data_IF_735543301864
#
_entry.id   IF_735543301864
#
_cell.length_a   1.000
_cell.length_b   1.000
_cell.length_c   1.000
_cell.angle_alpha   90.00
_cell.angle_beta   90.00
_cell.angle_gamma   90.00
#
_symmetry.space_group_name_H-M   'P 1'
#
loop_
_entity.id
_entity.type
_entity.pdbx_description
1 polymer ?
#
# COMPACT_ATOMS: atom_id res chain seq x y z
N UNK A 1 34.77 -87.01 5.43
CA UNK A 1 33.47 -86.13 4.98
C UNK A 1 32.83 -85.48 5.73
N UNK A 2 32.71 -83.83 5.55
CA UNK A 2 32.62 -82.89 6.26
C UNK A 2 30.57 -83.20 5.86
N UNK A 3 30.43 -82.44 7.35
CA UNK A 3 28.77 -82.05 7.40
C UNK A 3 28.49 -80.59 8.33
N UNK A 4 28.56 -79.37 7.93
CA UNK A 4 28.51 -78.43 8.15
C UNK A 4 27.56 -78.33 9.35
N UNK A 5 27.75 -77.58 10.70
CA UNK A 5 27.20 -77.19 11.55
C UNK A 5 26.40 -75.05 10.85
N UNK A 6 25.21 -75.27 10.17
CA UNK A 6 24.73 -74.42 9.90
C UNK A 6 24.13 -73.68 11.07
N UNK A 7 25.41 -71.99 11.09
CA UNK A 7 24.93 -71.31 12.14
C UNK A 7 23.46 -70.46 11.58
N UNK A 8 22.53 -70.83 12.61
CA UNK A 8 21.33 -69.85 12.19
C UNK A 8 21.56 -68.13 12.85
N UNK A 9 21.88 -67.09 11.98
CA UNK A 9 22.00 -65.90 12.21
C UNK A 9 20.54 -65.02 13.55
N UNK A 10 20.58 -65.42 14.82
CA UNK A 10 19.68 -64.69 15.45
C UNK A 10 20.10 -63.33 15.36
N UNK A 11 19.61 -62.84 14.05
CA UNK A 11 19.08 -61.19 14.19
C UNK A 11 18.06 -60.72 15.25
N UNK A 12 19.09 -60.54 16.51
CA UNK A 12 17.71 -59.30 18.02
C UNK A 12 18.02 -57.98 16.61
N UNK A 13 17.35 -57.63 16.29
CA UNK A 13 16.88 -56.58 15.59
C UNK A 13 16.69 -55.77 17.70
N UNK A 14 17.58 -55.05 18.00
CA UNK A 14 16.80 -54.27 19.26
C UNK A 14 16.36 -52.96 18.26
N UNK A 15 14.64 -53.07 17.95
CA UNK A 15 14.32 -52.57 18.57
C UNK A 15 13.99 -51.74 19.65
N UNK A 16 14.82 -50.45 19.71
CA UNK A 16 14.69 -49.26 20.59
C UNK A 16 13.78 -48.92 20.71
N UNK A 17 12.44 -49.23 21.59
CA UNK A 17 10.83 -48.89 21.66
C UNK A 17 11.40 -47.32 22.52
N UNK A 18 11.08 -46.66 21.29
CA UNK A 18 11.23 -45.00 21.59
C UNK A 18 9.74 -45.19 22.64
N UNK A 19 10.89 -44.33 24.01
CA UNK A 19 9.68 -44.28 25.25
C UNK A 19 8.71 -43.40 25.34
N UNK A 20 7.58 -43.64 25.61
CA UNK A 20 6.29 -42.52 25.80
C UNK A 20 6.81 -41.51 26.22
N UNK A 21 7.48 -41.56 26.86
CA UNK A 21 8.33 -39.60 27.79
C UNK A 21 8.82 -39.38 26.71
N UNK A 22 9.39 -39.46 25.63
CA UNK A 22 10.51 -38.84 24.58
C UNK A 22 9.85 -38.15 24.03
N UNK A 23 8.51 -38.80 23.34
CA UNK A 23 7.09 -38.18 22.09
C UNK A 23 6.52 -37.18 23.21
N UNK A 24 6.16 -37.04 24.44
CA UNK A 24 5.13 -36.51 25.04
C UNK A 24 6.29 -35.08 25.04
N UNK A 25 7.59 -35.47 25.43
CA UNK A 25 8.69 -33.85 25.49
C UNK A 25 9.06 -33.61 24.27
N UNK A 26 8.83 -34.38 23.34
CA UNK A 26 9.18 -33.67 21.98
C UNK A 26 7.89 -33.09 21.28
N UNK A 27 6.61 -33.28 21.46
CA UNK A 27 5.26 -32.83 21.51
C UNK A 27 5.45 -31.34 21.92
N UNK A 28 5.27 -31.36 23.65
CA UNK A 28 5.73 -30.46 24.78
C UNK A 28 6.39 -28.97 24.04
N UNK A 29 7.45 -29.53 23.08
CA UNK A 29 8.80 -28.63 23.22
C UNK A 29 8.07 -28.00 22.08
N UNK A 30 7.46 -29.08 20.86
CA UNK A 30 6.80 -27.88 19.55
C UNK A 30 5.89 -27.22 19.98
N UNK A 31 4.68 -27.62 20.78
CA UNK A 31 3.74 -26.98 21.14
C UNK A 31 4.16 -25.69 21.34
N UNK A 32 4.79 -25.24 22.65
CA UNK A 32 5.69 -24.57 23.61
C UNK A 32 6.34 -23.10 22.32
N UNK A 33 6.95 -23.85 21.20
CA UNK A 33 7.77 -23.54 20.41
C UNK A 33 6.71 -22.58 18.91
N UNK A 34 5.84 -23.04 19.19
CA UNK A 34 4.85 -22.34 18.02
C UNK A 34 3.27 -21.73 19.18
N UNK A 35 3.21 -22.02 19.85
CA UNK A 35 1.97 -21.37 20.47
C UNK A 35 2.35 -20.10 21.86
N UNK A 36 3.21 -20.66 21.95
CA UNK A 36 4.42 -19.06 22.52
C UNK A 36 4.29 -17.71 22.35
N UNK A 37 5.38 -18.09 20.94
CA UNK A 37 5.21 -16.69 19.65
C UNK A 37 3.76 -16.41 19.50
N UNK A 38 3.25 -17.31 19.53
CA UNK A 38 1.49 -16.63 18.51
C UNK A 38 0.90 -15.83 19.86
N UNK A 39 0.87 -16.46 20.87
CA UNK A 39 0.31 -15.66 22.04
C UNK A 39 0.99 -14.10 22.68
N UNK A 40 2.22 -13.95 22.74
CA UNK A 40 3.26 -13.42 22.47
C UNK A 40 2.37 -12.53 21.05
N UNK A 41 2.56 -12.72 19.96
CA UNK A 41 2.22 -11.74 19.23
C UNK A 41 0.71 -11.30 19.49
N UNK A 42 -0.04 -12.14 19.84
CA UNK A 42 -1.66 -11.77 19.98
C UNK A 42 -1.42 -10.54 20.96
N UNK A 43 -1.19 -10.84 22.22
CA UNK A 43 -1.00 -10.03 23.42
C UNK A 43 -0.60 -8.58 23.10
N UNK A 44 1.04 -8.59 21.99
CA UNK A 44 1.49 -7.52 21.36
C UNK A 44 0.75 -6.76 21.09
N UNK A 45 -0.34 -7.17 19.68
CA UNK A 45 -1.38 -6.73 19.08
C UNK A 45 -2.63 -6.20 20.07
N UNK A 46 -3.18 -6.74 21.18
CA UNK A 46 -3.86 -6.47 21.89
C UNK A 46 -3.11 -5.39 23.16
N UNK A 47 -2.10 -5.43 23.56
CA UNK A 47 -1.35 -4.04 23.77
C UNK A 47 -0.91 -2.57 22.65
N UNK A 48 -0.46 -2.88 21.72
CA UNK A 48 -0.55 -1.88 20.68
C UNK A 48 -2.13 -1.57 20.47
N UNK A 49 -3.00 -2.22 20.47
CA UNK A 49 -4.99 -1.96 20.37
C UNK A 49 -5.20 -1.27 20.99
N UNK A 50 -4.29 -1.57 22.18
CA UNK A 50 -5.65 -0.75 23.54
C UNK A 50 -4.87 0.29 24.24
N UNK A 51 -3.53 -0.12 24.07
CA UNK A 51 -2.63 1.29 24.96
C UNK A 51 -2.13 2.60 24.21
N UNK A 52 -1.90 2.33 22.80
CA UNK A 52 -1.03 3.78 22.19
C UNK A 52 -2.23 4.77 22.20
N UNK A 53 -1.91 5.68 21.95
CA UNK A 53 -2.79 7.37 21.99
C UNK A 53 -3.27 7.00 20.18
N UNK A 54 -4.76 7.33 19.84
CA UNK A 54 -4.80 7.30 18.39
C UNK A 54 -3.71 8.09 16.93
N UNK A 55 -3.04 9.23 17.80
CA UNK A 55 -1.98 10.14 17.23
C UNK A 55 -0.68 9.20 16.88
N UNK A 56 -0.19 8.23 17.79
CA UNK A 56 0.45 7.40 17.72
C UNK A 56 0.56 6.34 16.53
N UNK A 57 -0.77 5.51 16.71
CA UNK A 57 -1.39 4.56 15.84
C UNK A 57 -1.25 5.25 14.19
N UNK A 58 -2.13 6.27 14.33
CA UNK A 58 -1.91 6.93 12.84
C UNK A 58 -0.73 7.62 12.58
N UNK A 59 0.51 7.99 13.02
CA UNK A 59 1.60 8.64 12.86
C UNK A 59 2.43 7.08 12.02
N UNK A 60 2.35 5.85 12.71
CA UNK A 60 2.85 4.92 12.07
C UNK A 60 2.34 3.96 10.85
N UNK A 61 1.23 4.49 10.92
CA UNK A 61 -0.07 4.11 10.11
C UNK A 61 0.41 5.12 7.86
N UNK A 62 0.93 5.69 8.51
CA UNK A 62 1.30 6.89 7.18
C UNK A 62 2.84 7.39 7.21
N UNK A 63 3.79 6.56 7.86
CA UNK A 63 5.44 6.46 7.51
C UNK A 63 5.51 5.31 6.95
N UNK A 64 5.98 6.01 5.61
CA UNK A 64 6.60 4.75 4.64
C UNK A 64 7.76 3.57 5.29
N UNK A 65 8.35 4.46 5.85
CA UNK A 65 9.13 3.04 7.01
C UNK A 65 8.57 1.73 7.70
N UNK A 66 7.35 1.91 8.34
CA UNK A 66 6.38 1.29 8.66
C UNK A 66 5.87 0.44 7.86
N UNK A 67 5.73 0.21 6.47
CA UNK A 67 4.69 -0.47 5.78
C UNK A 67 6.33 -1.64 5.42
N UNK A 68 7.25 -0.51 4.90
CA UNK A 68 8.97 -1.78 4.94
C UNK A 68 8.85 -2.73 5.83
N UNK A 69 8.68 -2.28 7.41
CA UNK A 69 9.63 -3.06 7.78
C UNK A 69 8.05 -3.96 8.50
N UNK A 70 7.08 -3.42 8.01
CA UNK A 70 6.11 -4.79 8.13
C UNK A 70 6.40 -5.57 7.34
N UNK A 71 6.41 -5.11 6.00
CA UNK A 71 6.33 -6.44 4.90
C UNK A 71 7.46 -7.21 5.25
N UNK A 72 9.03 -6.85 5.58
CA UNK A 72 10.34 -7.55 5.64
C UNK A 72 9.31 -8.70 7.00
N UNK A 73 9.05 -8.45 8.07
CA UNK A 73 8.53 -8.55 9.22
C UNK A 73 7.72 -9.91 9.15
N UNK A 74 6.68 -9.29 8.21
CA UNK A 74 5.74 -10.41 7.84
C UNK A 74 6.10 -11.56 6.61
N UNK A 75 7.28 -11.12 6.04
CA UNK A 75 7.95 -11.93 5.29
C UNK A 75 8.79 -12.94 5.73
N UNK A 76 9.83 -12.72 6.82
CA UNK A 76 10.36 -13.33 7.78
C UNK A 76 9.70 -14.56 8.59
N UNK A 77 8.63 -14.19 8.98
CA UNK A 77 7.50 -14.82 9.73
C UNK A 77 6.97 -15.98 8.53
N UNK A 78 6.49 -15.86 7.59
CA UNK A 78 6.23 -16.36 6.33
C UNK A 78 7.48 -17.57 5.95
N UNK A 79 8.64 -17.07 5.83
CA UNK A 79 9.26 -18.04 5.37
C UNK A 79 9.91 -18.97 6.75
N UNK A 80 10.03 -18.56 7.65
CA UNK A 80 9.82 -18.97 9.20
C UNK A 80 8.84 -20.41 9.51
N UNK A 81 7.87 -20.20 8.99
CA UNK A 81 6.27 -20.85 8.81
C UNK A 81 6.40 -21.94 7.99
N UNK A 82 6.75 -21.63 6.87
CA UNK A 82 7.42 -22.74 5.52
C UNK A 82 8.87 -23.50 6.13
N UNK A 83 9.27 -22.73 6.91
CA UNK A 83 10.53 -23.43 7.28
C UNK A 83 10.36 -24.42 8.50
N UNK A 84 9.28 -23.82 9.25
CA UNK A 84 8.42 -25.02 10.12
C UNK A 84 7.79 -25.98 9.07
N UNK A 85 6.57 -26.24 8.59
CA UNK A 85 6.65 -26.73 8.27
C UNK A 85 6.79 -27.85 7.14
N UNK A 86 8.31 -27.95 6.56
CA UNK A 86 9.04 -28.96 6.06
C UNK A 86 9.63 -29.49 6.88
N UNK A 87 10.08 -28.75 8.19
CA UNK A 87 11.31 -28.98 9.24
C UNK A 87 9.99 -30.97 9.59
N UNK A 88 8.60 -30.52 9.70
CA UNK A 88 7.40 -30.94 10.40
C UNK A 88 7.61 -32.26 9.74
N UNK A 89 7.63 -32.14 8.47
CA UNK A 89 7.69 -32.58 7.40
C UNK A 89 8.07 -33.98 6.84
N UNK A 90 9.62 -33.22 7.00
CA UNK A 90 10.75 -34.29 7.32
C UNK A 90 11.07 -35.15 8.49
N UNK A 91 10.66 -34.32 9.58
CA UNK A 91 10.73 -35.35 10.89
C UNK A 91 9.79 -36.60 10.74
N UNK A 92 8.37 -36.22 10.35
CA UNK A 92 7.37 -37.21 10.79
C UNK A 92 7.11 -38.04 9.27
N UNK A 93 8.08 -38.34 8.52
CA UNK A 93 7.84 -39.41 7.51
C UNK A 93 8.42 -40.12 7.90
N UNK A 94 7.42 -41.39 7.24
CA UNK A 94 7.55 -42.62 7.52
C UNK A 94 8.50 -43.18 6.80
N UNK A 95 9.92 -43.82 7.42
CA UNK A 95 10.79 -44.51 6.31
C UNK A 95 10.18 -45.53 5.34
N UNK A 96 9.02 -45.87 5.76
CA UNK A 96 8.39 -46.83 5.23
C UNK A 96 6.83 -46.71 4.47
N UNK A 97 6.95 -45.38 3.84
CA UNK A 97 5.74 -44.46 3.25
C UNK A 97 6.06 -44.75 1.87
N UNK A 98 4.61 -45.27 1.18
CA UNK A 98 4.63 -45.68 -0.49
C UNK A 98 5.59 -44.48 -1.24
N UNK A 99 5.98 -44.30 -2.27
CA UNK A 99 5.93 -43.30 -3.07
C UNK A 99 4.36 -42.26 -3.59
N UNK A 100 3.76 -42.79 -3.36
CA UNK A 100 2.51 -42.19 -4.07
C UNK A 100 2.00 -41.13 -2.51
N UNK A 101 2.22 -41.80 -1.39
CA UNK A 101 1.71 -41.14 0.09
C UNK A 101 3.01 -40.15 0.06
N UNK A 102 4.21 -40.68 -0.59
CA UNK A 102 5.34 -39.26 -0.25
C UNK A 102 4.88 -37.74 -1.35
N UNK A 103 4.42 -38.49 -2.21
CA UNK A 103 4.10 -37.72 -3.44
C UNK A 103 2.89 -36.83 -2.91
N UNK A 104 1.61 -37.16 -2.73
CA UNK A 104 0.28 -36.24 -2.23
C UNK A 104 1.11 -35.36 -0.96
N UNK A 105 1.47 -35.88 0.11
CA UNK A 105 2.67 -35.41 0.87
C UNK A 105 3.50 -34.18 0.49
N UNK A 106 4.32 -34.33 -0.15
CA UNK A 106 5.27 -32.94 -0.67
C UNK A 106 4.03 -31.94 -1.83
N UNK A 107 2.82 -32.56 -2.41
CA UNK A 107 1.79 -31.42 -2.59
C UNK A 107 1.15 -30.79 -2.05
N UNK A 108 0.55 -31.54 -0.77
CA UNK A 108 -0.19 -30.94 -0.09
C UNK A 108 0.87 -29.59 0.86
N UNK A 109 1.97 -29.58 0.93
CA UNK A 109 2.90 -29.08 1.63
C UNK A 109 3.12 -27.69 0.91
N UNK A 110 3.20 -28.40 -0.93
CA UNK A 110 3.33 -27.36 -1.44
C UNK A 110 2.29 -26.13 -1.67
N UNK A 111 1.00 -26.82 -1.65
CA UNK A 111 0.01 -26.12 -2.15
C UNK A 111 -0.30 -25.42 -0.19
N UNK A 112 0.02 -25.59 0.78
CA UNK A 112 -0.17 -24.78 1.89
C UNK A 112 1.41 -23.64 2.04
N UNK A 113 2.02 -24.15 1.31
CA UNK A 113 3.13 -22.90 1.31
C UNK A 113 2.57 -22.06 0.38
N UNK A 114 1.86 -22.30 -0.86
CA UNK A 114 1.11 -21.05 -1.51
C UNK A 114 -0.08 -20.25 -1.36
N UNK A 115 -1.00 -21.25 -0.72
CA UNK A 115 -1.52 -20.60 0.21
C UNK A 115 -1.21 -19.51 0.96
N UNK A 116 -0.33 -19.78 2.13
CA UNK A 116 0.35 -18.01 2.61
C UNK A 116 0.98 -18.01 1.61
N UNK A 117 2.08 -18.17 0.80
CA UNK A 117 2.80 -17.08 0.77
C UNK A 117 2.18 -16.31 -1.12
N UNK A 118 1.33 -16.44 -1.20
CA UNK A 118 0.24 -16.03 -2.33
C UNK A 118 -0.68 -14.34 -1.99
N UNK A 119 -1.41 -14.65 -0.78
CA UNK A 119 -1.93 -13.09 -0.27
C UNK A 119 -0.37 -12.12 0.39
N UNK A 120 0.92 -12.99 1.00
CA UNK A 120 1.72 -12.17 1.38
C UNK A 120 2.48 -11.29 0.06
N UNK A 121 2.60 -12.47 -1.30
CA UNK A 121 3.43 -11.50 -2.28
C UNK A 121 2.74 -10.41 -2.45
N UNK A 122 0.96 -10.93 -2.78
CA UNK A 122 0.13 -9.57 -3.34
C UNK A 122 0.37 -8.26 -2.51
N UNK A 123 0.41 -8.54 -1.08
CA UNK A 123 0.49 -7.24 -0.68
C UNK A 123 1.85 -6.92 -0.24
N UNK A 124 2.78 -7.46 -0.32
CA UNK A 124 4.11 -6.64 -1.32
C UNK A 124 4.03 -6.02 -2.02
N UNK A 125 3.88 -6.80 -2.87
CA UNK A 125 3.47 -5.72 -4.49
C UNK A 125 2.57 -4.50 -3.94
N UNK A 126 1.31 -4.16 -3.52
CA UNK A 126 0.23 -3.80 -3.50
C UNK A 126 1.09 -2.57 -2.21
N UNK A 127 1.53 -2.85 -1.25
CA UNK A 127 2.79 -1.83 -0.53
C UNK A 127 3.63 -0.83 -1.03
N UNK A 128 4.82 -2.03 -2.33
CA UNK A 128 5.84 -1.42 -3.13
C UNK A 128 4.54 -0.28 -4.41
N UNK A 129 3.79 -0.77 -4.90
CA UNK A 129 2.73 -0.14 -5.75
C UNK A 129 2.76 0.95 -5.41
N UNK A 130 2.06 1.05 -4.17
CA UNK A 130 1.01 2.48 -3.56
C UNK A 130 2.53 3.24 -2.86
N UNK A 131 4.24 3.31 -3.45
CA UNK A 131 4.94 4.01 -2.40
C UNK A 131 5.23 5.23 -3.46
N UNK A 132 4.63 5.53 -5.46
CA UNK A 132 4.15 6.06 -5.71
C UNK A 132 3.69 7.14 -5.75
N UNK A 133 2.23 6.98 -4.72
CA UNK A 133 1.67 7.89 -4.65
C UNK A 133 2.02 9.14 -3.27
N UNK A 134 2.91 8.81 -2.75
CA UNK A 134 3.58 9.66 -1.96
C UNK A 134 4.60 10.50 -2.31
N UNK A 135 5.42 9.53 -3.06
CA UNK A 135 6.55 10.98 -3.59
C UNK A 135 5.90 11.95 -3.96
N UNK A 136 4.67 12.44 -4.15
CA UNK A 136 4.18 13.70 -4.73
C UNK A 136 4.00 14.75 -3.84
N UNK A 137 3.99 14.39 -2.56
CA UNK A 137 3.75 15.13 -1.43
C UNK A 137 5.17 16.01 -0.89
N UNK A 138 6.32 16.16 -1.95
CA UNK A 138 7.30 17.19 -1.44
C UNK A 138 7.28 18.54 -1.86
N UNK A 139 6.43 18.33 -3.21
CA UNK A 139 6.46 19.71 -3.52
C UNK A 139 5.83 21.07 -3.19
N UNK A 140 6.41 22.27 -2.91
CA UNK A 140 5.75 23.29 -2.57
C UNK A 140 4.61 23.76 -3.33
N UNK A 141 2.93 23.83 -2.69
CA UNK A 141 2.25 24.35 -3.18
C UNK A 141 1.58 25.44 -2.92
N UNK A 142 1.08 26.56 -3.51
CA UNK A 142 0.65 27.61 -3.04
C UNK A 142 -0.85 27.86 -2.23
N UNK A 143 -1.67 26.56 -2.62
CA UNK A 143 -3.44 26.09 -2.13
C UNK A 143 -2.64 25.57 -0.94
N UNK A 144 -1.61 24.47 -0.48
CA UNK A 144 -1.75 23.70 0.74
C UNK A 144 -2.25 24.75 2.20
N UNK A 145 -2.59 23.87 2.68
CA UNK A 145 -2.77 24.55 4.14
C UNK A 145 -1.79 24.30 5.00
N UNK A 146 -1.55 25.25 5.99
CA UNK A 146 -0.33 25.31 6.84
C UNK A 146 -0.99 23.75 8.07
N UNK A 147 -0.92 22.99 7.48
CA UNK A 147 -0.81 21.68 8.81
C UNK A 147 0.43 22.00 9.96
N UNK A 148 0.73 20.97 10.84
CA UNK A 148 1.45 21.03 11.99
C UNK A 148 1.31 19.92 12.50
N UNK A 149 1.98 19.22 12.60
CA UNK A 149 2.35 17.62 13.47
C UNK A 149 0.95 17.93 14.66
N UNK A 150 0.54 18.52 15.74
CA UNK A 150 -0.41 19.04 16.60
C UNK A 150 -1.54 19.30 16.23
N UNK A 151 -1.66 19.34 14.50
CA UNK A 151 -2.51 19.82 13.49
C UNK A 151 -2.72 19.15 12.26
N UNK A 152 -2.71 17.93 12.18
CA UNK A 152 -2.21 17.41 10.84
C UNK A 152 -3.06 18.04 9.59
N UNK A 153 -4.43 18.42 9.96
CA UNK A 153 -5.26 18.64 8.87
C UNK A 153 -5.81 20.21 9.15
N UNK A 154 -4.86 20.73 9.95
CA UNK A 154 -5.03 22.16 10.23
C UNK A 154 -6.34 22.87 10.72
N UNK A 155 -7.29 21.76 11.53
CA UNK A 155 -8.15 22.17 11.96
C UNK A 155 -9.27 22.23 11.15
N UNK A 156 -9.55 21.10 9.56
CA UNK A 156 -10.19 21.03 8.63
C UNK A 156 -11.17 19.42 9.15
N UNK A 157 -12.72 19.94 9.19
CA UNK A 157 -13.55 18.18 9.04
C UNK A 157 -13.41 17.51 8.06
N UNK A 158 -12.47 18.00 6.75
CA UNK A 158 -12.71 17.68 5.82
C UNK A 158 -11.29 17.45 5.10
N UNK A 159 -10.97 16.84 4.00
CA UNK A 159 -9.09 16.85 3.61
C UNK A 159 -9.67 16.50 2.06
N UNK A 160 -9.39 17.47 0.82
CA UNK A 160 -10.05 17.02 -0.34
C UNK A 160 -8.49 17.08 -1.02
N UNK A 161 -8.28 15.90 -1.69
CA UNK A 161 -7.23 15.22 -2.26
C UNK A 161 -7.26 15.26 -3.86
N UNK A 162 -6.88 15.72 -4.58
CA UNK A 162 -7.40 16.19 -6.58
C UNK A 162 -6.40 14.75 -6.68
N UNK A 163 -6.44 14.17 -7.62
CA UNK A 163 -6.02 12.79 -8.32
C UNK A 163 -6.03 13.41 -9.86
N UNK A 164 -4.38 13.74 -9.91
CA UNK A 164 -4.31 13.59 -11.45
C UNK A 164 -3.83 12.79 -11.81
N UNK A 165 -4.38 12.16 -13.23
CA UNK A 165 -3.82 11.00 -14.03
C UNK A 165 -3.09 11.52 -15.31
N UNK A 166 -2.15 11.57 -15.43
CA UNK A 166 -1.50 12.30 -17.01
C UNK A 166 -0.24 10.85 -17.93
N UNK A 167 0.24 11.35 -18.81
CA UNK A 167 0.53 10.87 -19.76
C UNK A 167 1.88 11.46 -19.98
N UNK A 168 2.45 11.95 -19.42
CA UNK A 168 3.35 13.40 -19.36
C UNK A 168 4.54 12.63 -18.25
N UNK A 169 5.91 12.92 -18.35
CA UNK A 169 6.71 12.94 -17.97
C UNK A 169 6.76 14.05 -16.94
N UNK A 170 7.53 13.72 -15.46
CA UNK A 170 7.54 15.15 -14.58
C UNK A 170 8.03 16.14 -14.35
N UNK A 171 9.42 16.13 -15.71
CA UNK A 171 9.63 17.29 -16.09
C UNK A 171 9.62 17.50 -17.68
N UNK A 172 8.35 17.71 -18.38
CA UNK A 172 7.79 18.05 -19.52
C UNK A 172 7.01 19.23 -19.39
N UNK A 173 7.40 20.32 -20.06
CA UNK A 173 6.37 21.19 -20.49
C UNK A 173 5.62 20.70 -21.42
N UNK A 174 4.14 20.35 -21.13
CA UNK A 174 3.54 20.08 -22.36
C UNK A 174 2.28 18.80 -21.60
N UNK A 175 2.32 18.59 -20.82
CA UNK A 175 1.56 17.85 -19.47
C UNK A 175 -0.32 18.01 -19.60
N UNK A 176 -0.72 17.20 -20.27
CA UNK A 176 -2.59 17.43 -19.85
C UNK A 176 -2.80 16.61 -19.10
N UNK A 177 -3.77 16.68 -18.24
CA UNK A 177 -4.62 15.54 -17.36
C UNK A 177 -5.64 15.00 -17.72
N UNK A 178 -5.38 13.76 -18.41
CA UNK A 178 -6.36 13.35 -19.00
C UNK A 178 -7.29 12.76 -17.62
N UNK A 179 -7.11 12.22 -16.47
CA UNK A 179 -7.79 11.98 -15.41
C UNK A 179 -8.14 13.26 -14.43
N UNK A 180 -9.25 13.47 -14.14
CA UNK A 180 -9.29 14.48 -12.73
C UNK A 180 -10.17 13.89 -11.83
N UNK A 181 -9.93 13.77 -10.94
CA UNK A 181 -10.87 13.12 -9.79
C UNK A 181 -10.18 13.91 -8.60
N UNK A 182 -11.64 14.70 -7.66
CA UNK A 182 -11.44 14.90 -6.34
C UNK A 182 -11.70 13.96 -5.05
N UNK A 183 -11.42 13.55 -4.67
CA UNK A 183 -11.26 12.68 -2.98
C UNK A 183 -11.77 13.65 -2.15
N UNK A 184 -12.82 13.62 -1.42
CA UNK A 184 -12.90 14.28 -0.16
C UNK A 184 -13.57 13.37 0.57
N UNK A 185 -12.69 13.46 1.74
CA UNK A 185 -11.95 12.46 3.11
C UNK A 185 -12.72 13.45 4.01
N UNK A 186 -13.75 12.58 4.77
CA UNK A 186 -14.21 13.34 6.09
C UNK A 186 -12.82 11.96 7.29
N UNK A 187 -12.43 13.70 7.83
CA UNK A 187 -10.99 13.61 8.84
C UNK A 187 -11.41 12.05 10.07
N UNK A 188 -12.89 12.73 10.75
CA UNK A 188 -12.86 11.52 11.79
C UNK A 188 -13.74 10.17 11.08
N UNK A 189 -13.89 9.67 10.12
CA UNK A 189 -14.42 8.82 9.94
C UNK A 189 -13.91 7.97 8.97
N UNK A 190 -13.23 8.51 7.75
CA UNK A 190 -12.67 8.07 6.91
C UNK A 190 -13.39 8.10 5.46
N UNK A 191 -14.97 8.34 5.74
CA UNK A 191 -15.87 8.43 4.75
C UNK A 191 -14.83 9.08 3.58
N UNK A 192 -15.30 8.60 2.48
CA UNK A 192 -14.60 9.28 0.81
C UNK A 192 -15.67 9.33 -0.04
N UNK A 193 -15.64 10.55 -0.69
CA UNK A 193 -16.84 10.88 -1.77
C UNK A 193 -15.51 11.26 -2.68
N UNK A 194 -15.80 10.76 -4.03
CA UNK A 194 -14.82 10.70 -5.68
C UNK A 194 -15.85 11.48 -6.31
N UNK A 195 -15.25 12.83 -6.50
CA UNK A 195 -15.95 13.47 -7.99
C UNK A 195 -15.24 12.88 -9.21
N UNK A 196 -15.42 13.04 -10.13
CA UNK A 196 -14.70 12.76 -11.56
C UNK A 196 -15.31 13.99 -12.40
N UNK A 197 -14.68 14.88 -12.83
CA UNK A 197 -14.57 15.80 -13.31
C UNK A 197 -14.48 15.25 -14.93
N UNK A 198 -15.13 15.89 -16.35
CA UNK A 198 -14.51 15.57 -17.35
C UNK A 198 -13.67 16.29 -17.55
N UNK A 199 -12.59 15.40 -18.20
CA UNK A 199 -11.21 16.38 -19.28
C UNK A 199 -11.33 17.33 -19.85
N UNK A 200 -12.50 17.43 -20.79
CA UNK A 200 -13.47 18.39 -21.90
C UNK A 200 -14.60 19.12 -21.02
N UNK A 201 -14.62 19.49 -20.02
CA UNK A 201 -15.26 20.13 -19.27
C UNK A 201 -14.95 22.09 -19.64
N UNK A 202 -15.97 22.27 -20.48
CA UNK A 202 -15.59 23.95 -20.77
C UNK A 202 -15.78 25.04 -19.96
N UNK A 203 -15.58 26.38 -19.75
CA UNK A 203 -15.68 27.52 -19.22
C UNK A 203 -15.53 27.39 -18.08
N UNK A 204 -14.63 26.12 -17.22
CA UNK A 204 -14.42 26.26 -15.77
C UNK A 204 -14.24 27.07 -14.88
N UNK A 205 -14.91 27.49 -13.73
CA UNK A 205 -14.37 28.69 -13.10
C UNK A 205 -13.48 28.54 -12.23
N UNK A 206 -12.45 29.61 -11.96
CA UNK A 206 -11.67 29.64 -11.06
C UNK A 206 -12.55 29.59 -9.91
N UNK A 207 -11.95 29.22 -8.25
CA UNK A 207 -12.17 30.01 -6.87
C UNK A 207 -12.28 31.56 -6.85
N UNK A 208 -13.23 31.87 -6.35
CA UNK A 208 -13.48 32.95 -6.36
C UNK A 208 -12.51 33.76 -5.82
N UNK A 209 -11.83 34.84 -5.59
CA UNK A 209 -10.90 35.89 -5.06
C UNK A 209 -9.11 35.54 -5.31
N UNK A 210 -9.59 34.45 -5.81
CA UNK A 210 -8.02 33.62 -6.96
C UNK A 210 -8.20 34.74 -7.84
N UNK A 211 -6.58 34.76 -7.70
CA UNK A 211 -6.37 35.73 -9.19
C UNK A 211 -6.80 35.32 -10.63
N UNK A 212 -6.51 34.14 -10.58
CA UNK A 212 -7.10 33.16 -11.79
C UNK A 212 -8.59 33.62 -11.88
N UNK A 213 -9.44 34.02 -11.28
CA UNK A 213 -10.66 34.03 -11.70
C UNK A 213 -10.96 35.56 -11.65
N UNK A 214 -9.76 36.63 -10.92
CA UNK A 214 -9.48 37.95 -11.97
C UNK A 214 -9.65 37.73 -13.19
N UNK A 215 -8.36 36.87 -13.96
CA UNK A 215 -8.01 37.05 -15.66
C UNK A 215 -9.32 36.49 -16.26
N UNK A 216 -9.93 35.31 -16.00
CA UNK A 216 -10.90 34.30 -16.35
C UNK A 216 -12.52 34.53 -15.56
N UNK A 217 -13.07 35.43 -15.57
CA UNK A 217 -14.14 36.32 -14.82
C UNK A 217 -15.49 35.53 -15.41
N UNK A 218 -15.02 34.66 -16.64
CA UNK A 218 -15.99 33.99 -17.71
C UNK A 218 -15.71 32.43 -17.69
N UNK A 219 -14.50 32.31 -16.80
CA UNK A 219 -14.24 30.80 -16.58
C UNK A 219 -13.44 30.98 -17.61
N UNK A 220 -12.31 29.53 -17.59
CA UNK A 220 -10.99 29.45 -18.64
C UNK A 220 -11.70 29.32 -19.79
N UNK A 221 -11.38 30.22 -20.53
CA UNK A 221 -12.06 30.29 -22.17
C UNK A 221 -11.01 31.73 -22.86
N UNK A 222 -11.34 31.35 -24.09
CA UNK A 222 -10.62 32.83 -24.96
C UNK A 222 -12.13 33.39 -25.49
N UNK A 223 -13.01 33.02 -25.08
CA UNK A 223 -14.24 33.17 -26.13
C UNK A 223 -14.77 32.93 -27.53
N UNK A 224 -13.88 31.49 -27.64
CA UNK A 224 -13.95 30.72 -28.96
C UNK A 224 -14.86 29.60 -28.36
N UNK A 225 -16.16 28.67 -29.10
CA UNK A 225 -16.77 27.77 -28.76
C UNK A 225 -15.63 26.57 -29.02
N UNK A 226 -15.75 25.77 -28.05
CA UNK A 226 -15.49 24.20 -28.64
C UNK A 226 -13.87 23.92 -28.59
N UNK A 227 -13.14 25.40 -28.14
CA UNK A 227 -11.62 25.16 -28.39
C UNK A 227 -10.95 24.53 -27.36
N UNK A 228 -10.36 23.21 -27.31
CA UNK A 228 -9.63 22.32 -26.93
C UNK A 228 -8.54 22.76 -26.28
N UNK A 229 -8.24 24.20 -26.34
CA UNK A 229 -7.03 24.98 -25.48
C UNK A 229 -7.53 25.59 -23.92
N UNK A 230 -9.09 25.79 -24.28
CA UNK A 230 -9.70 26.12 -23.07
C UNK A 230 -10.45 24.70 -22.30
N UNK A 231 -10.15 23.68 -22.26
CA UNK A 231 -10.72 22.49 -21.33
C UNK A 231 -10.12 22.63 -20.32
N UNK A 232 -10.92 21.59 -19.20
CA UNK A 232 -10.16 21.68 -17.70
C UNK A 232 -8.69 20.90 -18.03
N UNK A 233 -8.36 19.77 -18.89
CA UNK A 233 -7.32 19.33 -18.83
C UNK A 233 -6.10 20.09 -19.70
N UNK A 234 -6.70 21.18 -20.48
CA UNK A 234 -5.37 22.09 -20.65
C UNK A 234 -4.76 22.94 -19.51
N UNK A 235 -5.69 23.30 -18.22
CA UNK A 235 -5.72 24.13 -17.85
C UNK A 235 -4.38 24.02 -16.80
N UNK A 236 -3.49 22.53 -16.53
CA UNK A 236 -2.11 22.24 -16.12
C UNK A 236 -1.31 22.62 -17.24
N UNK A 237 -1.36 22.75 -18.43
CA UNK A 237 -0.50 23.08 -19.57
C UNK A 237 -0.52 24.64 -19.91
N UNK A 238 -1.54 24.96 -19.88
CA UNK A 238 -1.83 26.58 -20.38
C UNK A 238 -1.74 27.46 -19.53
N UNK A 239 -1.72 27.37 -18.07
CA UNK A 239 -1.88 28.47 -17.11
C UNK A 239 -0.18 28.42 -16.96
N UNK A 240 0.82 27.93 -16.88
CA UNK A 240 2.27 27.84 -16.65
C UNK A 240 2.46 28.30 -18.12
N UNK A 241 2.35 27.98 -19.17
CA UNK A 241 2.64 28.47 -20.67
C UNK A 241 2.51 30.41 -20.83
N UNK A 242 1.51 30.62 -19.95
CA UNK A 242 1.00 31.98 -20.20
C UNK A 242 1.49 32.93 -19.02
N UNK A 243 1.80 32.18 -18.04
CA UNK A 243 2.01 33.42 -16.91
C UNK A 243 3.17 32.95 -16.25
N UNK A 244 4.26 33.62 -15.27
CA UNK A 244 5.25 33.09 -15.15
C UNK A 244 5.37 32.24 -13.53
N UNK A 245 6.00 31.54 -13.37
CA UNK A 245 5.81 30.38 -12.33
C UNK A 245 5.49 30.82 -11.02
N UNK A 246 5.76 32.05 -10.49
CA UNK A 246 5.40 32.79 -9.43
C UNK A 246 4.12 33.59 -9.50
N UNK A 247 3.28 33.31 -10.42
CA UNK A 247 1.96 34.02 -10.42
C UNK A 247 1.08 34.12 -9.01
N UNK A 248 1.08 32.97 -8.84
CA UNK A 248 -0.12 32.25 -7.47
C UNK A 248 0.71 32.37 -6.81
N UNK A 249 2.35 32.83 -6.69
CA UNK A 249 3.01 32.63 -5.03
C UNK A 249 3.80 31.96 -5.21
N UNK A 250 4.42 31.20 -4.32
CA UNK A 250 5.30 30.35 -3.88
C UNK A 250 4.74 28.97 -4.48
N UNK A 251 5.03 28.19 -5.09
CA UNK A 251 4.78 26.92 -5.72
C UNK A 251 5.84 26.49 -6.88
N UNK A 252 6.12 25.31 -6.54
CA UNK A 252 6.90 24.09 -7.41
C UNK A 252 6.12 23.84 -8.81
N UNK A 253 4.73 24.03 -8.90
CA UNK A 253 4.19 23.23 -8.98
C UNK A 253 2.90 24.50 -9.83
N UNK A 254 2.90 25.38 -10.88
CA UNK A 254 2.05 26.03 -11.26
C UNK A 254 0.75 25.36 -11.95
N UNK A 255 0.60 24.28 -12.78
CA UNK A 255 0.04 23.77 -13.31
C UNK A 255 -1.06 22.67 -12.32
N UNK A 256 -0.29 22.39 -11.62
CA UNK A 256 -1.46 21.31 -10.48
C UNK A 256 -2.07 22.82 -9.69
N UNK A 257 -1.34 23.48 -9.02
CA UNK A 257 -2.12 24.84 -8.21
C UNK A 257 -3.45 25.59 -9.17
N UNK A 258 -3.19 25.43 -10.45
CA UNK A 258 -4.63 26.32 -10.93
C UNK A 258 -5.45 25.19 -11.37
N UNK A 259 -5.19 23.87 -11.30
CA UNK A 259 -6.30 22.79 -11.55
C UNK A 259 -6.71 22.69 -10.74
N UNK A 260 -6.24 22.63 -9.13
CA UNK A 260 -6.83 22.48 -7.52
C UNK A 260 -7.41 24.14 -7.62
N UNK A 261 -7.58 25.64 -7.83
CA UNK A 261 -8.08 26.29 -8.09
C UNK A 261 -9.25 26.40 -9.68
N UNK A 262 -9.83 25.60 -10.31
CA UNK A 262 -10.71 25.15 -11.59
C UNK A 262 -11.34 24.44 -10.57
N UNK A 263 -10.99 23.04 -10.38
CA UNK A 263 -12.02 22.12 -9.85
C UNK A 263 -12.31 22.38 -8.02
N UNK A 264 -11.66 23.67 -7.74
CA UNK A 264 -12.38 24.32 -6.55
C UNK A 264 -13.32 25.46 -7.06
N UNK A 265 -13.30 26.07 -7.78
CA UNK A 265 -14.61 26.75 -8.40
C UNK A 265 -15.57 26.00 -9.25
N UNK A 266 -15.51 25.14 -9.79
CA UNK A 266 -16.23 24.25 -10.55
C UNK A 266 -17.26 23.45 -9.67
N UNK A 267 -16.29 23.04 -8.28
CA UNK A 267 -17.24 22.32 -7.23
C UNK A 267 -17.71 23.27 -6.40
N UNK A 268 -17.39 24.13 -5.67
CA UNK A 268 -17.64 24.95 -4.82
C UNK A 268 -16.90 24.90 -3.24
N UNK A 269 -15.52 23.40 -3.49
CA UNK A 269 -15.03 23.08 -2.66
C UNK A 269 -13.46 23.34 -2.53
N UNK A 270 -12.69 23.74 -1.62
CA UNK A 270 -11.37 23.75 -1.43
C UNK A 270 -10.66 22.88 -2.03
N UNK A 271 -9.68 22.49 -2.16
CA UNK A 271 -8.99 21.65 -2.75
C UNK A 271 -7.35 21.58 -2.04
N UNK A 272 -7.66 20.92 -1.12
CA UNK A 272 -6.17 21.39 -0.30
C UNK A 272 -5.10 20.64 -0.58
N UNK A 273 -5.35 19.22 -1.80
CA UNK A 273 -3.67 18.66 -2.09
C UNK A 273 -3.61 18.22 -2.93
N UNK A 274 -3.10 17.51 -3.64
CA UNK A 274 -2.93 16.46 -5.24
C UNK A 274 -1.87 15.99 -5.14
N UNK A 275 -2.18 14.99 -5.98
CA UNK A 275 -0.99 14.07 -6.58
C UNK A 275 -1.06 13.67 -7.92
N UNK A 276 0.09 13.96 -8.58
CA UNK A 276 0.00 13.22 -10.24
C UNK A 276 0.74 12.37 -9.78
N UNK A 277 -0.27 11.17 -10.90
CA UNK A 277 0.16 9.79 -11.22
C UNK A 277 0.37 9.86 -12.78
N UNK A 278 1.46 9.61 -12.97
CA UNK A 278 1.85 9.53 -14.50
C UNK A 278 2.45 8.14 -14.61
N UNK A 279 1.44 7.57 -16.04
CA UNK A 279 1.86 6.20 -16.56
C UNK A 279 3.15 5.62 -17.00
N UNK A 280 4.10 6.55 -16.87
CA UNK A 280 5.44 6.33 -17.42
C UNK A 280 6.43 5.49 -16.31
#
# INVERSE_FOLDING_TARGET
>A
MSWDSERVPKHRGRHKAVRPDQVGRALRRALVATVVPGLLLALGLLVFAGGTSTSYKARLATTPDFYTIAAVAIGVVGLGWVGLICLTYVRHRSPNASSAARFIGACSVIAMCGAVATPLALSGKYVVDGRGIFDATGERSATTPKASVKNPWGGRDRVNVLLLGGDGAVRRPGVRTDSVLLASIDVKTGKTILFSLPRNLQKVPFAEGSKLAAEYPAGFTDGTENNAEYFLNAVYRNIPAKYPADFLGRTDNLGADAVKLAVSGALGIPVDYYVLINLA
#
